data_IF_694257099318
#
_entry.id   IF_694257099318
#
_cell.length_a   1.000
_cell.length_b   1.000
_cell.length_c   1.000
_cell.angle_alpha   90.00
_cell.angle_beta   90.00
_cell.angle_gamma   90.00
#
_symmetry.space_group_name_H-M   'P 1'
#
loop_
_entity.id
_entity.type
_entity.pdbx_description
1 polymer ?
#
# COMPACT_ATOMS: atom_id res chain seq x y z
N UNK A 1 2.93 7.10 -38.20
CA UNK A 1 2.51 7.70 -37.50
C UNK A 1 2.51 7.72 -35.92
N UNK A 2 3.84 8.06 -35.22
CA UNK A 2 4.08 7.72 -34.34
C UNK A 2 3.16 8.03 -32.72
N UNK A 3 2.87 6.46 -32.23
CA UNK A 3 1.71 6.98 -31.45
C UNK A 3 1.98 8.01 -30.17
N UNK A 4 1.34 8.76 -29.60
CA UNK A 4 1.26 9.22 -28.97
C UNK A 4 1.64 8.98 -27.17
N UNK A 5 2.79 8.89 -26.90
CA UNK A 5 3.21 8.55 -25.18
C UNK A 5 1.90 8.81 -24.24
N UNK A 6 1.29 7.68 -24.30
CA UNK A 6 0.83 7.75 -22.93
C UNK A 6 1.41 8.07 -21.51
N UNK A 7 1.09 9.18 -21.17
CA UNK A 7 1.87 9.56 -19.74
C UNK A 7 1.77 9.07 -19.02
N UNK A 8 2.21 8.31 -17.90
CA UNK A 8 1.15 7.68 -16.81
C UNK A 8 0.61 9.00 -16.05
N UNK A 9 -0.43 8.91 -15.05
CA UNK A 9 -0.87 9.55 -14.35
C UNK A 9 0.14 10.45 -13.34
N UNK A 10 1.33 10.00 -12.65
CA UNK A 10 2.50 10.30 -12.04
C UNK A 10 3.12 10.85 -13.25
N UNK A 11 4.03 10.97 -13.89
CA UNK A 11 4.29 11.88 -15.24
C UNK A 11 3.74 12.64 -15.50
N UNK A 12 2.89 12.84 -15.83
CA UNK A 12 1.51 14.28 -15.87
C UNK A 12 1.57 15.11 -14.94
N UNK A 13 1.63 14.37 -13.80
CA UNK A 13 1.40 15.39 -12.77
C UNK A 13 2.69 16.19 -12.16
N UNK A 14 4.07 15.13 -12.61
CA UNK A 14 5.21 15.58 -12.16
C UNK A 14 5.71 16.65 -13.46
N UNK A 15 5.07 16.77 -14.23
CA UNK A 15 5.21 17.04 -16.04
C UNK A 15 4.52 19.19 -15.61
N UNK A 16 3.23 18.92 -14.67
CA UNK A 16 2.59 19.77 -14.41
C UNK A 16 3.45 20.69 -13.22
N UNK A 17 3.86 19.99 -12.45
CA UNK A 17 4.39 20.37 -11.29
C UNK A 17 5.86 21.13 -11.45
N UNK A 18 6.59 20.72 -12.33
CA UNK A 18 7.79 21.55 -12.88
C UNK A 18 7.32 22.55 -13.72
N UNK A 19 6.33 23.10 -14.40
CA UNK A 19 6.14 23.63 -15.52
C UNK A 19 5.41 24.74 -14.84
N UNK A 20 4.97 24.56 -13.45
CA UNK A 20 4.20 25.81 -12.47
C UNK A 20 5.09 25.88 -11.57
N UNK A 21 6.41 25.15 -11.59
CA UNK A 21 7.48 25.11 -10.65
C UNK A 21 6.61 25.60 -8.89
N UNK A 22 5.92 24.22 -8.73
CA UNK A 22 5.79 23.79 -7.70
C UNK A 22 6.57 23.56 -6.84
N UNK A 23 6.67 23.52 -5.08
CA UNK A 23 7.95 23.30 -4.67
C UNK A 23 7.60 21.88 -3.93
N UNK A 24 6.42 21.20 -3.98
CA UNK A 24 6.15 19.42 -4.28
C UNK A 24 6.20 18.99 -5.74
N UNK A 25 7.28 18.09 -6.39
CA UNK A 25 7.14 17.56 -7.66
C UNK A 25 7.50 15.87 -7.11
N UNK A 26 6.25 15.46 -7.67
CA UNK A 26 5.82 14.00 -7.48
C UNK A 26 7.27 12.87 -7.70
N UNK A 27 7.12 12.19 -6.49
CA UNK A 27 8.20 10.84 -7.54
C UNK A 27 7.79 10.03 -8.06
N UNK A 28 8.22 9.32 -9.32
CA UNK A 28 7.05 8.51 -10.08
C UNK A 28 8.30 6.86 -10.08
N UNK A 29 7.42 5.65 -10.23
CA UNK A 29 8.06 4.68 -10.31
C UNK A 29 8.44 4.32 -11.46
N UNK A 30 9.33 3.74 -11.95
CA UNK A 30 9.04 3.45 -13.39
C UNK A 30 8.72 2.57 -14.66
N UNK A 31 7.38 2.07 -13.45
CA UNK A 31 6.32 1.75 -13.45
C UNK A 31 5.65 2.74 -14.24
N UNK A 32 5.59 3.86 -13.84
CA UNK A 32 4.61 4.96 -14.11
C UNK A 32 3.69 5.27 -12.89
N UNK A 33 3.61 4.86 -11.94
CA UNK A 33 3.04 5.10 -10.41
C UNK A 33 3.63 5.95 -9.67
N UNK A 34 2.70 6.34 -9.11
CA UNK A 34 3.65 7.35 -7.78
C UNK A 34 4.19 6.07 -6.57
N UNK A 35 5.66 7.10 -6.13
CA UNK A 35 6.12 5.94 -5.25
C UNK A 35 5.45 6.33 -3.71
N UNK A 36 5.22 5.07 -3.35
CA UNK A 36 4.02 5.62 -1.93
C UNK A 36 4.38 6.09 -0.68
N UNK A 37 5.38 6.68 -1.00
CA UNK A 37 6.32 7.72 0.08
C UNK A 37 6.43 8.85 -0.94
N UNK A 38 5.94 10.23 -0.70
CA UNK A 38 6.14 10.97 -1.43
C UNK A 38 6.95 11.98 -0.52
N UNK A 39 8.26 12.89 -0.86
CA UNK A 39 8.54 14.12 -0.04
C UNK A 39 8.76 15.60 -0.36
N UNK A 40 8.21 16.10 0.22
CA UNK A 40 8.40 17.84 -0.62
C UNK A 40 9.53 18.20 0.58
N UNK A 41 10.54 18.29 -0.33
CA UNK A 41 11.94 18.53 0.07
C UNK A 41 12.03 19.83 0.42
N UNK A 42 11.28 21.23 -0.04
CA UNK A 42 11.13 22.81 0.22
C UNK A 42 10.69 22.49 2.08
N UNK A 43 10.03 21.28 2.74
CA UNK A 43 9.16 21.70 3.76
C UNK A 43 9.57 20.81 4.87
N UNK A 44 10.14 20.10 3.73
CA UNK A 44 11.01 18.55 4.41
C UNK A 44 10.08 17.79 5.27
N UNK A 45 8.82 17.36 5.13
CA UNK A 45 7.78 16.87 5.14
C UNK A 45 7.60 15.91 4.18
N UNK A 46 7.48 14.26 4.69
CA UNK A 46 7.27 13.42 4.10
C UNK A 46 5.73 12.51 4.15
N UNK A 47 5.02 12.24 3.32
CA UNK A 47 3.79 11.12 3.53
C UNK A 47 3.59 10.15 2.53
N UNK A 48 2.70 9.39 3.10
CA UNK A 48 2.04 8.58 2.01
C UNK A 48 0.76 8.78 1.36
N UNK A 49 1.29 8.32 -0.25
CA UNK A 49 -0.27 8.86 -1.53
C UNK A 49 -0.58 6.78 -1.62
N UNK A 50 -1.80 7.09 -2.39
CA UNK A 50 -2.36 6.50 -3.16
C UNK A 50 -1.09 5.94 -4.51
N UNK A 51 -0.44 4.95 -4.58
CA UNK A 51 0.22 4.34 -6.08
C UNK A 51 -0.71 4.77 -7.24
N UNK A 52 -2.06 4.78 -7.41
CA UNK A 52 -2.71 5.09 -8.44
C UNK A 52 -2.67 6.39 -8.70
N UNK A 53 -3.51 6.64 -7.47
CA UNK A 53 -3.76 8.41 -7.92
C UNK A 53 -2.91 9.71 -7.42
N UNK A 54 -2.13 8.72 -6.75
CA UNK A 54 -1.33 10.01 -6.01
C UNK A 54 -2.08 10.86 -4.95
N UNK A 55 -3.01 10.44 -4.61
CA UNK A 55 -4.05 11.20 -3.17
C UNK A 55 -3.07 11.02 -2.21
N UNK A 56 -2.71 11.79 -1.07
CA UNK A 56 -2.17 11.83 0.10
C UNK A 56 -3.12 10.95 1.07
N UNK A 57 -2.71 9.64 1.91
CA UNK A 57 -3.37 9.37 3.00
C UNK A 57 -3.33 10.25 4.05
N UNK A 58 -4.27 10.88 4.76
CA UNK A 58 -4.60 11.27 6.13
C UNK A 58 -3.43 11.06 7.49
N UNK A 59 -2.49 11.55 7.83
CA UNK A 59 -2.03 11.24 9.46
C UNK A 59 -1.21 10.93 8.87
N UNK A 60 -0.29 11.12 7.28
CA UNK A 60 0.88 9.91 7.27
C UNK A 60 1.90 11.02 7.15
N UNK A 61 1.92 12.41 7.39
CA UNK A 61 2.89 13.17 7.04
C UNK A 61 3.45 13.50 8.50
N UNK A 62 4.66 12.94 7.90
CA UNK A 62 6.20 12.68 8.98
C UNK A 62 6.86 14.15 8.90
N UNK A 63 6.99 15.27 9.90
CA UNK A 63 7.75 16.21 9.52
C UNK A 63 8.85 16.10 9.42
N UNK A 64 9.86 16.93 9.61
CA UNK A 64 11.73 17.08 9.46
C UNK A 64 11.59 16.70 10.71
N UNK A 65 12.91 15.57 10.46
CA UNK A 65 13.91 15.48 11.96
C UNK A 65 12.67 14.19 12.33
N UNK A 66 11.33 13.40 12.16
CA UNK A 66 10.63 12.78 12.45
C UNK A 66 11.21 11.69 11.64
N UNK A 67 10.91 10.56 11.96
CA UNK A 67 10.88 9.08 11.77
C UNK A 67 10.01 9.29 10.08
N UNK A 68 10.46 8.57 9.26
CA UNK A 68 9.54 8.69 7.71
C UNK A 68 8.54 7.35 8.00
N UNK A 69 7.43 7.91 7.59
CA UNK A 69 6.20 7.25 7.37
C UNK A 69 6.47 5.70 6.57
N UNK A 70 5.76 4.72 7.25
CA UNK A 70 5.73 3.59 6.50
C UNK A 70 4.67 3.17 5.63
N UNK A 71 5.06 3.66 3.93
CA UNK A 71 4.44 3.90 3.25
C UNK A 71 4.66 2.27 2.46
N UNK A 72 3.68 1.93 1.29
CA UNK A 72 3.77 0.83 0.34
C UNK A 72 3.39 -0.41 1.20
N UNK A 73 2.76 -0.41 2.23
CA UNK A 73 2.53 -1.59 3.24
C UNK A 73 1.15 -2.35 2.27
N UNK A 74 0.13 -1.01 1.52
CA UNK A 74 -0.94 -1.97 1.05
C UNK A 74 -0.55 -3.17 0.44
N UNK A 75 0.31 -2.93 -1.02
CA UNK A 75 1.61 -3.99 -1.73
C UNK A 75 1.78 -4.96 -0.73
N UNK A 76 2.31 -5.25 0.47
CA UNK A 76 2.59 -6.12 0.85
C UNK A 76 1.22 -6.63 1.62
N UNK A 77 0.40 -6.06 1.89
CA UNK A 77 -1.30 -6.65 2.49
C UNK A 77 -2.36 -7.04 1.40
N UNK A 78 -2.71 -8.53 1.46
CA UNK A 78 -4.16 -8.72 0.97
C UNK A 78 -5.27 -9.14 1.82
N UNK A 79 -6.15 -8.18 0.66
CA UNK A 79 -7.51 -7.79 1.29
C UNK A 79 -8.69 -9.37 0.81
N UNK A 80 -7.91 -9.94 -0.02
CA UNK A 80 -8.93 -11.21 -0.40
C UNK A 80 -8.26 -12.03 0.73
N UNK A 81 -9.52 -13.14 0.79
CA UNK A 81 -8.80 -14.47 1.14
C UNK A 81 -7.85 -15.24 0.87
N UNK A 82 -6.89 -15.95 1.50
CA UNK A 82 -5.80 -16.42 0.63
C UNK A 82 -6.33 -17.79 0.86
N UNK A 83 -6.00 -18.99 -0.29
CA UNK A 83 -5.84 -20.31 -0.24
C UNK A 83 -5.65 -21.14 1.26
N UNK A 84 -6.58 -22.04 1.46
CA UNK A 84 -6.17 -22.80 2.81
C UNK A 84 -4.93 -23.97 2.72
N UNK A 85 -4.08 -23.72 3.76
CA UNK A 85 -3.10 -24.44 3.07
C UNK A 85 -2.65 -25.53 4.84
N UNK A 86 -2.65 -26.80 4.52
CA UNK A 86 -2.62 -27.61 5.87
C UNK A 86 -1.11 -27.78 6.73
N UNK A 87 0.11 -28.11 5.68
CA UNK A 87 0.80 -28.19 5.91
C UNK A 87 1.87 -26.87 5.26
N UNK A 88 3.03 -26.58 5.84
CA UNK A 88 3.58 -25.58 5.95
C UNK A 88 4.69 -26.16 4.86
N UNK A 89 5.52 -24.96 3.85
CA UNK A 89 6.40 -25.62 3.18
C UNK A 89 7.37 -25.87 3.04
N UNK A 90 8.20 -25.02 3.74
CA UNK A 90 9.44 -25.54 4.43
C UNK A 90 9.90 -26.29 5.23
N UNK A 91 9.14 -26.73 6.46
CA UNK A 91 9.34 -27.62 7.57
C UNK A 91 8.35 -28.71 7.18
N UNK A 92 7.18 -28.63 6.45
CA UNK A 92 6.22 -29.77 6.74
C UNK A 92 5.16 -29.87 7.76
N UNK A 93 5.47 -28.93 8.76
CA UNK A 93 5.05 -28.82 9.82
C UNK A 93 3.57 -28.71 9.52
N UNK A 94 1.90 -28.89 10.31
CA UNK A 94 1.21 -28.74 10.45
C UNK A 94 0.66 -27.25 10.73
N UNK A 95 -0.20 -26.36 9.63
CA UNK A 95 -0.26 -25.18 9.98
C UNK A 95 -1.34 -24.50 11.10
N UNK A 96 -0.69 -23.81 11.57
CA UNK A 96 -1.49 -23.03 12.65
C UNK A 96 -3.20 -22.42 12.55
N UNK A 97 -3.96 -22.60 13.07
CA UNK A 97 -4.59 -21.71 12.45
C UNK A 97 -5.10 -20.33 13.41
N UNK A 98 -5.10 -19.31 12.69
CA UNK A 98 -4.81 -17.64 13.43
C UNK A 98 -6.31 -16.94 12.91
N UNK A 99 -6.46 -15.85 12.93
CA UNK A 99 -7.79 -14.91 12.66
C UNK A 99 -7.13 -13.87 12.10
N UNK A 100 -7.97 -13.99 10.82
CA UNK A 100 -7.38 -12.84 9.75
C UNK A 100 -8.58 -11.99 9.09
N UNK A 101 -8.40 -10.68 9.19
CA UNK A 101 -9.23 -10.33 8.18
C UNK A 101 -9.11 -9.86 7.32
N UNK A 102 -10.25 -9.91 6.27
CA UNK A 102 -10.67 -9.91 4.88
C UNK A 102 -11.40 -9.05 4.64
N UNK A 103 -11.85 -7.90 3.27
CA UNK A 103 -13.04 -7.86 3.10
C UNK A 103 -13.77 -8.87 2.62
N UNK A 104 -14.97 -8.52 2.75
CA UNK A 104 -16.12 -9.11 2.22
C UNK A 104 -17.20 -7.81 1.56
N UNK A 105 -17.13 -8.01 0.28
CA UNK A 105 -17.81 -6.73 -0.16
C UNK A 105 -17.55 -5.66 0.16
N UNK A 106 -18.47 -4.65 1.14
CA UNK A 106 -18.61 -3.52 1.90
C UNK A 106 -17.64 -3.18 3.03
N UNK A 107 -17.59 -4.54 3.75
CA UNK A 107 -16.76 -4.69 5.18
C UNK A 107 -16.29 -5.31 5.04
N UNK A 108 -14.97 -5.44 6.10
CA UNK A 108 -13.78 -6.36 6.96
C UNK A 108 -14.82 -7.74 7.48
N UNK A 109 -14.51 -8.95 7.39
CA UNK A 109 -14.81 -9.83 8.12
C UNK A 109 -13.44 -10.57 8.58
N UNK A 110 -13.84 -11.00 9.98
CA UNK A 110 -12.59 -12.27 10.30
C UNK A 110 -12.97 -13.84 9.44
N UNK A 111 -11.60 -14.22 9.67
CA UNK A 111 -11.52 -15.75 8.72
C UNK A 111 -10.33 -16.68 9.30
N UNK A 112 -10.55 -17.68 9.77
CA UNK A 112 -9.41 -18.30 10.23
C UNK A 112 -8.50 -18.47 9.06
N UNK A 113 -7.33 -18.38 9.40
CA UNK A 113 -6.17 -18.56 8.17
C UNK A 113 -4.78 -19.49 8.73
N UNK A 114 -4.40 -20.30 7.65
CA UNK A 114 -3.82 -20.97 7.77
C UNK A 114 -1.94 -20.59 7.90
N UNK A 115 -1.46 -20.39 9.20
CA UNK A 115 -0.62 -19.58 9.79
C UNK A 115 0.68 -20.65 9.52
N UNK A 116 1.74 -20.24 9.14
CA UNK A 116 3.23 -20.90 9.02
C UNK A 116 4.29 -20.01 9.54
N UNK A 117 5.16 -20.36 10.88
CA UNK A 117 5.64 -19.38 11.09
C UNK A 117 7.01 -18.76 10.31
N UNK A 118 7.48 -19.48 9.64
CA UNK A 118 8.60 -18.90 8.55
C UNK A 118 8.17 -18.41 7.17
N UNK A 119 6.84 -18.66 7.33
CA UNK A 119 6.28 -17.60 5.74
C UNK A 119 5.72 -16.69 6.21
N UNK A 120 4.97 -16.39 7.48
CA UNK A 120 4.46 -15.39 7.85
C UNK A 120 4.41 -13.87 7.60
N UNK A 121 5.66 -13.32 7.29
CA UNK A 121 6.42 -11.95 6.34
C UNK A 121 6.45 -12.53 5.03
N UNK A 122 6.01 -13.40 4.33
CA UNK A 122 6.27 -13.39 3.35
C UNK A 122 4.98 -12.83 2.71
N UNK A 123 5.16 -11.83 1.53
CA UNK A 123 3.68 -10.93 0.85
C UNK A 123 3.05 -12.26 -0.36
N UNK A 124 1.57 -12.09 0.05
CA UNK A 124 0.58 -11.48 0.29
C UNK A 124 0.36 -11.97 1.95
N UNK A 125 0.44 -10.49 2.99
CA UNK A 125 0.36 -10.41 4.63
C UNK A 125 -1.12 -10.71 4.29
N UNK A 126 -1.73 -11.46 5.31
CA UNK A 126 -2.88 -10.91 5.89
C UNK A 126 -2.89 -10.43 7.02
N UNK A 127 -4.19 -9.52 7.22
CA UNK A 127 -4.45 -8.30 8.11
C UNK A 127 -4.45 -9.03 9.29
N UNK A 128 -4.44 -8.25 10.33
CA UNK A 128 -4.31 -9.13 11.88
C UNK A 128 -5.19 -8.30 12.41
N UNK A 129 -5.83 -6.98 12.18
CA UNK A 129 -6.91 -6.15 13.16
C UNK A 129 -7.84 -5.70 12.03
N UNK A 130 -8.82 -5.76 12.58
CA UNK A 130 -10.43 -5.24 11.57
C UNK A 130 -9.89 -3.38 11.21
N UNK A 131 -9.08 -2.92 12.13
CA UNK A 131 -8.50 -1.25 11.78
C UNK A 131 -7.96 -1.73 10.39
N UNK A 132 -6.97 -2.15 10.37
CA UNK A 132 -6.40 -2.17 9.53
C UNK A 132 -6.88 -2.69 8.02
N UNK A 133 -7.84 -3.54 8.42
CA UNK A 133 -8.59 -4.35 6.81
C UNK A 133 -9.41 -2.75 6.38
N UNK A 134 -10.18 -2.25 7.43
CA UNK A 134 -11.06 -0.89 6.97
C UNK A 134 -9.99 -0.29 6.30
N UNK A 135 -8.90 0.35 6.62
CA UNK A 135 -8.02 1.12 6.01
C UNK A 135 -7.23 0.88 5.03
N UNK A 136 -6.90 -0.25 4.99
CA UNK A 136 -6.71 -0.58 3.68
C UNK A 136 -6.99 -1.24 2.22
N UNK A 137 -8.80 -1.85 2.68
CA UNK A 137 -8.97 -2.31 1.75
C UNK A 137 -10.61 -2.19 1.47
N UNK A 138 -10.92 -0.98 2.43
CA UNK A 138 -12.08 -0.26 1.91
C UNK A 138 -12.33 1.18 1.98
N UNK A 139 -13.50 1.59 1.18
CA UNK A 139 -12.87 3.04 0.26
C UNK A 139 -13.64 3.58 1.47
N UNK A 140 -12.84 5.05 1.68
CA UNK A 140 -12.93 5.85 2.83
C UNK A 140 -14.45 6.31 2.99
N UNK A 141 -14.89 6.74 3.98
CA UNK A 141 -16.29 6.36 4.56
C UNK A 141 -16.39 8.11 4.23
N UNK A 142 -16.95 8.76 3.06
CA UNK A 142 -17.74 10.24 2.86
C UNK A 142 -18.00 11.00 4.18
#
# INVERSE_FOLDING_TARGET
>A
MLSKSSFSECLRARQLALIREESYIPECRATGTFQPMQCDRYNGSCFCVDELTGIPFSGTASGPGSPLPLCGLKSLFTCEKLPSKIFCEVDGTIAQKTERWYRRGDHCAMYLHDYCAQQSHIPPIPLRTKSDCQRFCLPPTR
#
